data_IF_845237872932
#
_entry.id   IF_845237872932
#
_cell.length_a   1.000
_cell.length_b   1.000
_cell.length_c   1.000
_cell.angle_alpha   90.00
_cell.angle_beta   90.00
_cell.angle_gamma   90.00
#
_symmetry.space_group_name_H-M   'P 1'
#
loop_
_entity.id
_entity.type
_entity.pdbx_description
1 polymer ?
#
# COMPACT_ATOMS: atom_id res chain seq x y z
N UNK A 1 -39.33 -18.09 -29.44
CA UNK A 1 -38.53 -17.01 -28.78
C UNK A 1 -38.21 -17.10 -26.92
N UNK A 2 -38.13 -18.33 -26.84
CA UNK A 2 -37.60 -18.47 -25.03
C UNK A 2 -36.70 -18.84 -24.74
N UNK A 3 -34.99 -18.91 -25.97
CA UNK A 3 -33.90 -19.75 -25.24
C UNK A 3 -33.22 -18.42 -25.11
N UNK A 4 -33.32 -16.98 -25.79
CA UNK A 4 -32.30 -16.10 -25.43
C UNK A 4 -32.69 -15.60 -24.22
N UNK A 5 -33.87 -15.62 -23.17
CA UNK A 5 -33.77 -15.05 -21.68
C UNK A 5 -33.40 -15.93 -20.81
N UNK A 6 -33.22 -17.23 -21.29
CA UNK A 6 -32.49 -18.36 -20.31
C UNK A 6 -30.68 -17.84 -20.53
N UNK A 7 -30.77 -17.98 -21.58
CA UNK A 7 -28.80 -17.30 -21.96
C UNK A 7 -28.73 -16.15 -21.50
N UNK A 8 -29.48 -15.47 -21.62
CA UNK A 8 -29.07 -14.08 -20.81
C UNK A 8 -29.09 -14.01 -18.85
N UNK A 9 -30.10 -14.93 -18.39
CA UNK A 9 -29.88 -15.28 -16.75
C UNK A 9 -28.82 -16.04 -15.96
N UNK A 10 -28.36 -16.70 -17.12
CA UNK A 10 -27.19 -17.77 -16.63
C UNK A 10 -25.96 -16.73 -17.42
N UNK A 11 -25.66 -15.91 -17.99
CA UNK A 11 -24.22 -15.25 -18.18
C UNK A 11 -24.33 -13.90 -17.52
N UNK A 12 -25.60 -13.43 -16.59
CA UNK A 12 -25.48 -12.50 -15.70
C UNK A 12 -25.15 -13.12 -14.57
N UNK A 13 -25.50 -14.44 -13.96
CA UNK A 13 -25.30 -15.13 -12.96
C UNK A 13 -24.12 -15.48 -12.74
N UNK A 14 -23.05 -15.90 -13.84
CA UNK A 14 -21.79 -16.21 -13.74
C UNK A 14 -20.63 -15.23 -13.46
N UNK A 15 -21.19 -13.48 -14.28
CA UNK A 15 -21.03 -12.44 -14.02
C UNK A 15 -20.53 -12.14 -12.67
N UNK A 16 -21.77 -12.09 -12.01
CA UNK A 16 -22.00 -11.79 -10.53
C UNK A 16 -21.33 -12.94 -9.18
N UNK A 17 -21.31 -14.08 -9.86
CA UNK A 17 -20.17 -15.25 -9.79
C UNK A 17 -18.76 -14.74 -9.08
N UNK A 18 -18.22 -14.22 -10.02
CA UNK A 18 -16.85 -13.95 -10.57
C UNK A 18 -16.78 -12.49 -9.69
N UNK A 19 -17.32 -11.87 -9.25
CA UNK A 19 -16.99 -10.58 -8.92
C UNK A 19 -17.02 -10.85 -7.23
N UNK A 20 -17.88 -12.35 -6.59
CA UNK A 20 -17.30 -12.07 -5.32
C UNK A 20 -16.26 -13.44 -5.14
N UNK A 21 -16.07 -13.60 -5.91
CA UNK A 21 -14.46 -14.53 -5.32
C UNK A 21 -13.22 -13.83 -5.68
N UNK A 22 -13.42 -12.53 -5.36
CA UNK A 22 -12.19 -11.62 -5.84
C UNK A 22 -11.83 -11.34 -4.30
N UNK A 23 -10.54 -12.03 -3.45
CA UNK A 23 -9.98 -12.19 -2.76
C UNK A 23 -10.07 -10.65 -2.25
N UNK A 24 -10.66 -10.46 -0.88
CA UNK A 24 -10.34 -9.64 0.04
C UNK A 24 -8.94 -9.36 0.14
N UNK A 25 -7.89 -9.24 -0.47
CA UNK A 25 -6.59 -8.76 0.06
C UNK A 25 -6.79 -7.12 0.35
N UNK A 26 -6.77 -7.09 1.61
CA UNK A 26 -6.46 -6.16 2.29
C UNK A 26 -5.20 -5.67 2.19
N UNK A 27 -4.84 -4.80 1.64
CA UNK A 27 -3.27 -4.56 1.49
C UNK A 27 -2.69 -3.78 2.42
N UNK A 28 -1.20 -3.98 2.39
CA UNK A 28 -0.39 -3.90 3.60
C UNK A 28 0.49 -3.05 3.19
N UNK A 29 1.37 -2.02 4.35
CA UNK A 29 1.97 -0.85 4.18
C UNK A 29 3.56 -1.30 4.86
N UNK A 30 4.48 -1.37 3.94
CA UNK A 30 5.68 -1.57 4.51
C UNK A 30 6.45 -0.20 4.73
N UNK A 31 6.72 -0.14 6.05
CA UNK A 31 7.59 1.28 6.09
C UNK A 31 9.02 0.91 6.63
N UNK A 32 9.72 1.68 6.60
CA UNK A 32 11.13 1.78 6.92
C UNK A 32 11.53 2.95 8.16
N UNK A 33 11.72 2.25 9.70
CA UNK A 33 12.36 3.27 10.36
C UNK A 33 13.99 3.61 10.30
N UNK A 34 14.60 4.69 10.49
CA UNK A 34 14.94 5.01 9.90
C UNK A 34 15.65 6.48 10.75
N UNK A 35 16.97 6.82 10.71
CA UNK A 35 17.97 8.40 11.11
C UNK A 35 18.54 8.75 10.33
N UNK A 36 18.64 9.60 9.98
CA UNK A 36 19.48 10.24 8.84
C UNK A 36 20.53 11.78 9.76
N UNK A 37 21.85 11.35 9.77
CA UNK A 37 22.60 11.95 10.70
C UNK A 37 22.16 12.19 11.78
N UNK A 38 22.08 13.59 12.50
CA UNK A 38 21.37 14.32 13.53
C UNK A 38 20.14 14.13 13.35
N UNK A 39 19.15 13.76 12.36
CA UNK A 39 17.69 13.99 12.52
C UNK A 39 17.10 13.39 13.04
N UNK A 40 15.51 13.84 13.60
CA UNK A 40 15.15 12.39 14.46
C UNK A 40 14.55 11.46 13.56
N UNK A 41 13.80 10.34 14.59
CA UNK A 41 13.16 9.11 13.50
C UNK A 41 12.12 9.45 12.58
N UNK A 42 12.63 9.04 11.84
CA UNK A 42 12.07 8.49 10.43
C UNK A 42 11.27 7.89 10.18
N UNK A 43 9.77 7.79 9.97
CA UNK A 43 8.72 6.73 9.45
C UNK A 43 8.79 6.68 7.71
N UNK A 44 9.71 6.12 6.88
CA UNK A 44 9.83 6.34 5.50
C UNK A 44 8.87 5.09 5.01
N UNK A 45 7.65 5.29 4.06
CA UNK A 45 6.85 4.67 3.42
C UNK A 45 7.94 4.14 2.36
N UNK A 46 7.99 2.69 2.00
CA UNK A 46 8.80 1.83 1.04
C UNK A 46 7.48 1.61 -0.17
N UNK A 47 6.47 0.59 0.08
CA UNK A 47 5.75 0.22 -0.51
C UNK A 47 4.41 0.04 0.36
N UNK A 48 3.57 -0.54 -0.91
CA UNK A 48 2.11 -1.61 -0.33
C UNK A 48 2.04 -2.60 -1.21
N UNK A 49 1.46 -3.71 -0.38
CA UNK A 49 1.58 -4.97 -0.75
C UNK A 49 0.40 -5.64 -0.64
N UNK A 50 0.15 -6.57 -1.46
CA UNK A 50 -1.14 -7.33 -1.72
C UNK A 50 -1.88 -8.03 0.26
N UNK A 51 -0.74 -8.54 0.55
CA UNK A 51 -0.63 -9.34 1.41
C UNK A 51 0.23 -9.24 2.98
N UNK A 52 -0.21 -9.48 4.02
CA UNK A 52 0.91 -9.35 5.09
C UNK A 52 2.14 -10.55 4.76
N UNK A 53 1.98 -11.49 4.35
CA UNK A 53 3.41 -12.43 3.34
C UNK A 53 4.28 -11.78 2.98
N UNK A 54 3.50 -11.24 2.05
CA UNK A 54 4.66 -10.60 0.72
C UNK A 54 5.21 -9.40 1.61
N UNK A 55 4.15 -8.82 2.53
CA UNK A 55 5.23 -7.52 3.59
C UNK A 55 6.23 -7.84 4.60
N UNK A 56 6.19 -9.31 5.03
CA UNK A 56 7.21 -9.19 5.72
C UNK A 56 8.41 -10.05 5.24
N UNK A 57 7.70 -11.22 3.87
CA UNK A 57 8.97 -11.56 2.67
C UNK A 57 9.62 -10.45 2.47
N UNK A 58 9.39 -9.27 1.77
CA UNK A 58 10.00 -8.09 1.77
C UNK A 58 10.98 -7.44 2.57
N UNK A 59 9.82 -6.99 3.77
CA UNK A 59 10.64 -6.81 4.53
C UNK A 59 11.54 -7.47 4.97
N UNK A 60 12.04 -8.50 5.02
CA UNK A 60 13.40 -9.74 5.25
C UNK A 60 14.73 -9.48 4.30
N UNK A 61 13.76 -9.53 3.20
CA UNK A 61 15.12 -9.26 1.91
C UNK A 61 15.43 -8.10 1.82
N UNK A 62 15.21 -7.11 2.28
CA UNK A 62 15.70 -5.64 2.75
C UNK A 62 16.58 -5.54 3.79
N UNK A 63 16.55 -6.29 4.57
CA UNK A 63 17.78 -6.38 5.72
C UNK A 63 18.96 -6.81 4.83
N UNK A 64 18.99 -7.67 4.10
CA UNK A 64 20.35 -8.15 3.35
C UNK A 64 20.97 -6.82 2.75
N UNK A 65 20.27 -5.65 2.27
CA UNK A 65 20.41 -4.80 1.12
C UNK A 65 21.27 -3.78 2.27
N UNK A 66 22.18 -3.06 1.63
CA UNK A 66 23.32 -2.04 1.72
C UNK A 66 23.30 -0.93 2.72
N UNK A 67 22.88 -0.14 3.44
CA UNK A 67 22.22 0.79 3.81
C UNK A 67 23.11 2.12 3.56
N UNK A 68 22.54 3.45 3.02
CA UNK A 68 22.89 4.56 2.31
C UNK A 68 24.19 5.04 3.39
N UNK A 69 25.32 5.68 3.16
CA UNK A 69 25.81 6.44 4.35
C UNK A 69 25.01 7.65 4.47
N UNK A 70 25.09 7.64 6.12
CA UNK A 70 24.37 8.73 6.95
C UNK A 70 23.24 8.07 7.51
N UNK A 71 22.93 6.89 6.71
CA UNK A 71 21.57 6.56 7.84
C UNK A 71 21.51 5.39 8.21
N UNK A 72 20.82 5.55 9.61
CA UNK A 72 21.00 4.29 10.37
C UNK A 72 19.03 3.58 10.19
N UNK A 73 19.63 2.25 9.51
CA UNK A 73 18.02 1.63 9.41
C UNK A 73 18.06 0.77 10.63
N UNK A 74 16.60 1.29 11.21
CA UNK A 74 16.55 0.53 12.65
C UNK A 74 15.62 -0.68 12.07
N UNK A 75 14.37 -0.31 11.21
CA UNK A 75 13.89 -1.79 11.36
C UNK A 75 12.99 -1.32 9.89
N UNK A 76 11.86 -2.52 9.92
CA UNK A 76 11.02 -2.73 9.03
C UNK A 76 9.45 -2.91 9.50
N UNK A 77 8.51 -2.00 9.17
CA UNK A 77 7.51 -2.19 9.92
C UNK A 77 6.18 -2.50 8.74
N UNK A 78 5.25 -3.60 8.63
CA UNK A 78 4.12 -3.91 8.40
C UNK A 78 3.14 -3.84 8.79
N UNK A 79 2.21 -2.99 8.55
CA UNK A 79 0.69 -2.62 9.10
C UNK A 79 -0.51 -2.71 7.91
N UNK A 80 -1.35 -2.98 8.16
CA UNK A 80 -2.56 -2.58 7.10
C UNK A 80 -2.63 -1.83 6.71
N UNK A 81 -2.61 -1.29 5.01
CA UNK A 81 -2.90 0.23 4.44
C UNK A 81 -4.00 0.93 4.89
N UNK A 82 -4.12 1.91 5.42
CA UNK A 82 -4.82 2.97 5.86
C UNK A 82 -5.72 3.42 4.35
N UNK A 83 -6.77 3.74 4.58
CA UNK A 83 -7.48 3.99 2.81
C UNK A 83 -7.33 5.49 2.67
N UNK A 84 -6.87 6.59 4.01
CA UNK A 84 -5.81 7.67 3.63
C UNK A 84 -4.58 7.99 2.97
N UNK A 85 -3.84 6.52 3.16
CA UNK A 85 -1.93 6.84 3.20
C UNK A 85 -1.69 6.82 1.32
N UNK A 86 -2.69 7.46 0.81
CA UNK A 86 -2.54 7.60 -0.66
C UNK A 86 -2.39 9.17 -0.55
N UNK A 87 -1.05 9.14 -0.90
CA UNK A 87 0.08 10.46 -1.28
C UNK A 87 0.34 11.34 0.02
N UNK A 88 1.61 11.80 0.08
CA UNK A 88 1.54 12.69 1.14
C UNK A 88 1.49 14.31 -0.12
N UNK A 89 0.16 14.59 0.20
CA UNK A 89 0.10 15.98 -0.42
C UNK A 89 1.03 17.15 0.35
N UNK A 90 1.81 17.37 -0.47
CA UNK A 90 2.22 18.61 -0.20
C UNK A 90 1.83 19.51 0.28
N UNK A 91 2.01 20.13 1.71
CA UNK A 91 1.94 20.96 2.05
C UNK A 91 2.23 22.34 1.94
N UNK A 92 1.65 22.60 0.50
CA UNK A 92 2.01 24.41 -0.26
C UNK A 92 1.56 25.22 0.95
N UNK A 93 2.37 26.58 1.69
CA UNK A 93 1.81 26.89 2.58
C UNK A 93 0.74 27.98 2.10
N UNK A 94 0.27 28.93 2.74
CA UNK A 94 -0.75 29.48 1.98
C UNK A 94 -0.10 31.20 2.33
N UNK A 95 0.46 31.33 0.77
CA UNK A 95 1.00 32.63 0.65
C UNK A 95 0.64 33.63 0.96
N UNK A 96 0.95 34.39 1.91
CA UNK A 96 0.13 35.82 2.59
C UNK A 96 0.04 36.96 1.85
N UNK A 97 -1.10 36.90 1.05
CA UNK A 97 -1.31 38.69 0.23
C UNK A 97 -0.68 39.61 0.95
N UNK A 98 0.31 40.33 0.12
CA UNK A 98 0.36 41.70 0.26
C UNK A 98 -0.60 42.57 -0.40
N UNK A 99 -1.73 43.55 0.48
CA UNK A 99 -2.30 44.27 0.05
C UNK A 99 -2.58 44.65 0.99
#
# INVERSE_FOLDING_TARGET
MRFAGRIHLVAIGAMLAIVAALPSHEPWELWEERIVGQQPLEMVFVERLPSPEACYAKASGLWSRPVPAGVTRLGYTCLPASPASGSGDESVPPERPRG
#
